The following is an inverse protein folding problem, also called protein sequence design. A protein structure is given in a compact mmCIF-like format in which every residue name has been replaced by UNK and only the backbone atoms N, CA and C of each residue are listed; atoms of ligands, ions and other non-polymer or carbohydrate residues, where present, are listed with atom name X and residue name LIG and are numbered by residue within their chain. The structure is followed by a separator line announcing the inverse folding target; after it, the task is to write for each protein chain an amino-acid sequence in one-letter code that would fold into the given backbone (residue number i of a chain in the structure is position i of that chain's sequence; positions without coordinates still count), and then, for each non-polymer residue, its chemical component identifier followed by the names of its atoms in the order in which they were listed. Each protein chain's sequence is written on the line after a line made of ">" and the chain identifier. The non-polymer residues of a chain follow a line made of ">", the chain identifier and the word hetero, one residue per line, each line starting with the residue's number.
data_IF_966805392037
#
_entry.id   IF_966805392037
#
_cell.length_a   1.000
_cell.length_b   1.000
_cell.length_c   1.000
_cell.angle_alpha   90.00
_cell.angle_beta   90.00
_cell.angle_gamma   90.00
#
_symmetry.space_group_name_H-M   'P 1'
#
loop_
_entity.id
_entity.type
_entity.pdbx_description
1 polymer ?
#
# COMPACT_ATOMS: atom_id res chain seq x y z
N UNK A 1 -23.69 29.00 -38.31
CA UNK A 1 -24.62 30.10 -36.69
C UNK A 1 -24.07 28.25 -35.99
N UNK A 2 -23.47 28.84 -34.89
CA UNK A 2 -21.99 28.42 -34.26
C UNK A 2 -23.10 27.59 -33.28
N UNK A 3 -23.09 26.58 -33.12
CA UNK A 3 -23.63 25.69 -32.20
C UNK A 3 -22.61 24.78 -31.09
N UNK A 4 -22.53 25.36 -29.86
CA UNK A 4 -21.05 25.03 -29.32
C UNK A 4 -21.75 23.69 -28.41
N UNK A 5 -20.87 22.34 -28.39
CA UNK A 5 -21.67 21.06 -27.54
C UNK A 5 -21.21 21.61 -26.40
N UNK A 6 -21.93 22.06 -25.23
CA UNK A 6 -21.13 22.46 -23.81
C UNK A 6 -21.37 21.54 -23.62
N UNK A 7 -20.01 20.90 -23.08
CA UNK A 7 -19.57 19.32 -22.36
C UNK A 7 -20.26 18.91 -20.74
N UNK A 8 -20.66 18.16 -20.88
CA UNK A 8 -21.76 18.02 -19.88
C UNK A 8 -20.71 17.06 -18.88
N UNK A 9 -20.42 18.18 -17.44
CA UNK A 9 -19.26 17.82 -16.64
C UNK A 9 -20.38 16.56 -15.58
N UNK A 10 -19.98 15.46 -15.52
CA UNK A 10 -20.26 14.81 -14.78
C UNK A 10 -19.82 15.34 -13.19
N UNK A 11 -20.60 16.13 -12.41
CA UNK A 11 -19.93 16.36 -10.88
C UNK A 11 -20.38 14.95 -10.27
N UNK A 12 -19.09 14.15 -9.20
CA UNK A 12 -19.45 13.86 -8.55
C UNK A 12 -19.58 14.90 -7.38
N UNK A 13 -20.67 14.67 -6.80
CA UNK A 13 -20.97 15.46 -5.15
C UNK A 13 -19.98 15.43 -4.42
N UNK A 14 -18.84 14.89 -4.28
CA UNK A 14 -17.26 15.08 -3.71
C UNK A 14 -16.70 16.20 -3.54
N UNK A 15 -16.86 16.83 -5.30
CA UNK A 15 -16.57 18.07 -5.15
C UNK A 15 -14.66 17.90 -5.73
N UNK A 16 -14.59 16.71 -6.22
CA UNK A 16 -12.98 16.41 -6.99
C UNK A 16 -13.86 15.82 -8.11
N UNK A 17 -12.40 16.23 -9.27
CA UNK A 17 -12.99 16.53 -10.64
C UNK A 17 -11.53 15.65 -11.03
N UNK A 18 -11.90 14.19 -11.20
CA UNK A 18 -10.60 13.28 -11.94
C UNK A 18 -11.50 13.29 -13.28
N UNK A 19 -10.08 13.68 -14.09
CA UNK A 19 -10.33 13.55 -15.64
C UNK A 19 -10.44 12.16 -16.20
N UNK A 20 -11.46 11.45 -16.61
CA UNK A 20 -11.91 10.28 -16.89
C UNK A 20 -11.45 10.69 -18.47
N UNK A 21 -10.44 10.19 -18.89
CA UNK A 21 -10.19 10.39 -20.38
C UNK A 21 -10.66 9.05 -21.06
N UNK A 22 -11.84 9.60 -22.24
CA UNK A 22 -12.85 8.70 -22.97
C UNK A 22 -11.95 7.94 -24.20
N UNK A 23 -11.85 6.88 -24.02
CA UNK A 23 -11.36 5.82 -25.06
C UNK A 23 -13.11 5.06 -25.46
N UNK A 24 -13.74 5.10 -26.48
CA UNK A 24 -15.29 4.79 -26.73
C UNK A 24 -15.01 3.59 -26.61
N UNK A 25 -15.58 2.63 -25.52
CA UNK A 25 -16.47 1.59 -25.68
C UNK A 25 -16.83 1.39 -24.41
N UNK A 26 -17.85 1.14 -24.56
CA UNK A 26 -19.58 1.34 -23.67
C UNK A 26 -19.34 0.44 -22.32
N UNK A 27 -19.02 0.64 -21.43
CA UNK A 27 -18.92 0.09 -20.02
C UNK A 27 -19.18 1.43 -18.84
N UNK A 28 -19.94 2.39 -18.68
CA UNK A 28 -20.01 3.53 -17.90
C UNK A 28 -20.47 3.38 -16.14
N UNK A 29 -20.15 2.34 -15.83
CA UNK A 29 -20.00 1.62 -14.48
C UNK A 29 -18.69 2.25 -13.45
N UNK A 30 -18.16 2.44 -13.75
CA UNK A 30 -16.69 2.55 -13.52
C UNK A 30 -15.77 3.44 -12.50
N UNK A 31 -16.56 4.90 -13.27
CA UNK A 31 -15.57 5.55 -12.18
C UNK A 31 -16.17 6.11 -11.67
N UNK A 32 -17.44 6.36 -10.83
CA UNK A 32 -17.68 6.63 -9.08
C UNK A 32 -17.81 5.28 -8.53
N UNK A 33 -17.23 4.87 -7.43
CA UNK A 33 -17.61 4.38 -6.77
C UNK A 33 -16.62 5.44 -5.29
N UNK A 34 -17.51 6.27 -4.40
CA UNK A 34 -16.58 6.34 -3.54
C UNK A 34 -16.03 5.34 -2.73
N UNK A 35 -14.58 5.11 -1.95
CA UNK A 35 -14.29 4.26 -1.20
C UNK A 35 -15.04 3.92 0.18
N UNK A 36 -16.24 3.22 0.44
CA UNK A 36 -16.67 3.34 1.47
C UNK A 36 -16.30 2.15 2.15
N UNK A 37 -15.82 2.09 3.50
CA UNK A 37 -15.83 1.05 4.35
C UNK A 37 -16.33 -0.32 4.01
N UNK A 38 -17.35 -0.15 3.31
CA UNK A 38 -18.04 -1.56 2.96
C UNK A 38 -16.89 -2.20 1.86
N UNK A 39 -16.31 -1.63 0.75
CA UNK A 39 -16.07 -1.28 -0.32
C UNK A 39 -14.32 -1.86 -0.19
N UNK A 40 -13.99 -1.04 0.58
CA UNK A 40 -12.29 -1.41 1.20
C UNK A 40 -11.92 -2.76 2.25
N UNK A 41 -13.39 -3.46 2.95
CA UNK A 41 -13.46 -4.25 3.82
C UNK A 41 -13.81 -5.43 2.63
N UNK A 42 -14.44 -5.35 1.76
CA UNK A 42 -14.63 -6.75 0.90
C UNK A 42 -12.98 -6.41 0.18
N UNK A 43 -12.51 -5.55 -0.53
CA UNK A 43 -11.28 -5.81 -0.65
C UNK A 43 -9.99 -6.31 -0.16
N UNK A 44 -10.39 -6.45 0.90
CA UNK A 44 -8.95 -6.91 2.03
C UNK A 44 -9.94 -8.32 2.48
N UNK A 45 -11.24 -8.71 2.48
CA UNK A 45 -11.72 -10.32 2.65
C UNK A 45 -11.08 -10.73 1.41
N UNK A 46 -11.28 -10.66 0.23
CA UNK A 46 -10.60 -11.18 -1.03
C UNK A 46 -9.29 -11.42 -1.31
N UNK A 47 -8.50 -10.39 -0.55
CA UNK A 47 -6.93 -10.65 -0.39
C UNK A 47 -6.64 -11.52 0.40
N UNK A 48 -7.14 -11.40 1.86
CA UNK A 48 -7.35 -12.55 2.44
C UNK A 48 -7.68 -14.16 2.18
N UNK A 49 -8.34 -13.92 1.38
CA UNK A 49 -8.74 -15.63 1.16
C UNK A 49 -7.57 -16.35 0.21
N UNK A 50 -7.18 -15.43 -1.05
CA UNK A 50 -6.09 -15.68 -1.35
C UNK A 50 -4.62 -15.65 -0.86
N UNK A 51 -4.35 -15.18 0.24
CA UNK A 51 -3.27 -15.46 0.89
C UNK A 51 -3.10 -16.56 1.55
N UNK A 52 -4.85 -17.01 2.40
CA UNK A 52 -5.21 -18.27 2.98
C UNK A 52 -4.77 -19.72 1.66
N UNK A 53 -5.22 -19.95 0.99
CA UNK A 53 -5.01 -20.84 -0.11
C UNK A 53 -3.70 -21.02 -0.50
N UNK A 54 -2.92 -19.94 -0.39
CA UNK A 54 -1.39 -19.92 -0.24
C UNK A 54 -0.65 -20.76 0.82
N UNK A 55 -0.99 -20.51 1.87
CA UNK A 55 -0.82 -20.59 3.10
C UNK A 55 -0.99 -21.90 3.38
N UNK A 56 -2.11 -22.66 3.14
CA UNK A 56 -3.11 -23.66 3.79
C UNK A 56 -2.67 -25.27 2.72
N UNK A 57 -2.87 -24.74 1.28
CA UNK A 57 -1.92 -25.49 0.22
C UNK A 57 -0.91 -25.21 -0.15
N UNK A 58 -0.25 -26.37 0.13
CA UNK A 58 1.75 -26.45 0.11
C UNK A 58 2.31 -26.00 -0.87
N UNK A 59 3.27 -25.57 -0.69
CA UNK A 59 4.32 -25.40 -1.49
C UNK A 59 5.79 -25.81 -0.91
N UNK A 60 6.06 -27.20 -0.71
CA UNK A 60 7.37 -26.91 -0.33
C UNK A 60 8.23 -26.21 -1.36
N UNK A 61 9.67 -25.80 -0.30
CA UNK A 61 10.76 -24.98 -1.23
C UNK A 61 10.88 -23.50 -1.73
N UNK A 62 11.05 -22.80 -0.37
CA UNK A 62 11.43 -21.78 -0.02
C UNK A 62 12.55 -21.05 -1.98
N UNK A 63 11.74 -19.99 -2.36
CA UNK A 63 11.92 -19.45 -3.08
C UNK A 63 11.54 -17.93 -3.51
N UNK A 64 11.25 -17.57 -2.23
CA UNK A 64 10.77 -15.94 -1.67
C UNK A 64 11.87 -15.95 -0.72
N UNK A 65 12.71 -15.55 -0.77
CA UNK A 65 13.72 -15.11 0.13
C UNK A 65 12.90 -13.96 1.08
N UNK A 66 12.05 -13.72 1.76
CA UNK A 66 11.20 -12.63 2.28
C UNK A 66 12.48 -12.80 3.06
N UNK A 67 13.38 -11.47 2.92
CA UNK A 67 14.56 -10.93 3.69
C UNK A 67 13.22 -10.47 5.23
N UNK A 68 13.34 -11.04 6.41
CA UNK A 68 12.87 -10.75 7.79
C UNK A 68 13.60 -9.73 7.91
N UNK A 69 13.80 -8.70 7.85
CA UNK A 69 14.61 -7.41 7.72
C UNK A 69 13.55 -6.84 8.96
N UNK A 70 14.38 -6.41 9.95
CA UNK A 70 13.47 -6.08 11.15
C UNK A 70 13.96 -4.05 10.81
N UNK A 71 12.95 -3.48 11.02
CA UNK A 71 12.71 -2.14 11.14
C UNK A 71 12.61 -1.65 12.52
N UNK A 72 13.62 -0.32 12.96
CA UNK A 72 13.33 -0.28 14.38
C UNK A 72 13.52 1.35 14.50
N UNK A 73 12.61 1.81 15.54
CA UNK A 73 12.06 3.26 15.60
C UNK A 73 13.32 4.19 16.25
N UNK A 74 14.06 5.17 15.97
CA UNK A 74 14.70 5.75 16.86
C UNK A 74 14.19 6.70 17.88
N UNK A 75 14.49 6.15 19.28
CA UNK A 75 13.93 7.27 20.29
C UNK A 75 14.05 8.75 20.06
N UNK A 76 14.78 9.36 19.69
CA UNK A 76 15.19 10.80 19.50
C UNK A 76 14.45 11.22 18.19
N UNK A 77 14.58 11.09 16.94
CA UNK A 77 13.81 11.57 15.51
C UNK A 77 12.60 11.11 15.72
N UNK A 78 12.03 9.72 16.04
CA UNK A 78 11.29 8.64 15.63
C UNK A 78 11.08 8.70 14.30
N UNK A 79 11.89 8.21 13.54
CA UNK A 79 12.64 7.86 12.59
C UNK A 79 12.47 6.38 12.54
N UNK A 80 12.28 5.42 11.45
CA UNK A 80 12.26 4.07 11.07
C UNK A 80 12.95 3.97 10.23
N UNK A 81 14.26 3.04 10.41
CA UNK A 81 15.53 2.15 10.45
C UNK A 81 15.42 0.94 9.76
N UNK A 82 15.31 0.52 8.76
CA UNK A 82 16.23 -0.96 8.79
C UNK A 82 17.06 -1.43 8.89
N UNK A 83 17.10 -2.81 9.34
CA UNK A 83 18.73 -3.05 9.75
C UNK A 83 18.89 -4.15 9.06
N UNK A 84 20.17 -4.36 8.95
CA UNK A 84 20.52 -5.79 7.95
C UNK A 84 20.38 -7.42 9.03
N UNK A 85 19.51 -8.21 8.05
CA UNK A 85 18.90 -9.13 8.36
C UNK A 85 19.37 -10.07 9.15
N UNK A 86 21.24 -10.17 9.99
CA UNK A 86 21.69 -10.26 10.65
C UNK A 86 21.54 -9.92 12.11
N UNK A 87 20.75 -9.30 11.86
CA UNK A 87 20.06 -8.49 13.43
C UNK A 87 18.95 -9.08 13.95
N UNK A 88 18.90 -9.59 15.45
CA UNK A 88 17.63 -10.44 15.73
C UNK A 88 17.08 -9.49 16.99
N UNK A 89 15.39 -9.44 16.75
CA UNK A 89 14.84 -8.40 17.37
C UNK A 89 15.52 -8.55 18.85
N UNK A 90 15.84 -9.66 19.82
CA UNK A 90 15.43 -9.84 21.49
C UNK A 90 16.95 -9.15 21.47
N UNK A 91 17.73 -8.90 20.61
CA UNK A 91 19.30 -8.24 20.91
C UNK A 91 19.07 -6.76 20.78
N UNK A 92 17.99 -6.24 20.29
CA UNK A 92 17.57 -5.32 20.38
C UNK A 92 17.86 -4.10 22.38
N UNK A 93 18.58 -3.02 22.30
CA UNK A 93 18.16 -2.43 23.31
C UNK A 93 17.09 -1.62 23.83
N UNK A 94 16.44 -1.90 24.72
CA UNK A 94 14.80 -1.02 25.34
C UNK A 94 15.07 0.21 24.80
N UNK A 95 16.06 0.93 24.34
CA UNK A 95 16.32 2.31 23.81
C UNK A 95 17.41 1.93 22.67
N UNK A 96 16.68 2.57 21.20
CA UNK A 96 17.91 2.88 20.31
C UNK A 96 17.98 4.17 19.81
N UNK A 97 18.69 4.31 18.95
CA UNK A 97 18.91 5.62 18.41
C UNK A 97 19.43 5.66 16.96
N UNK A 98 19.70 6.47 16.14
CA UNK A 98 20.49 6.60 14.65
C UNK A 98 21.66 6.08 14.76
N UNK A 99 22.35 7.13 15.87
CA UNK A 99 23.85 6.18 15.78
C UNK A 99 24.12 5.35 16.41
N UNK A 100 23.10 4.13 16.82
CA UNK A 100 23.64 2.99 16.66
C UNK A 100 23.25 1.99 15.74
N UNK A 101 22.59 2.73 14.43
CA UNK A 101 22.92 2.20 13.52
C UNK A 101 24.27 1.72 12.65
N UNK A 102 24.44 0.04 12.12
CA UNK A 102 25.49 -0.08 11.36
C UNK A 102 26.05 0.78 10.03
N UNK A 103 25.00 1.03 9.31
CA UNK A 103 24.63 1.61 8.57
C UNK A 103 25.26 3.13 8.48
N UNK A 104 26.25 3.94 8.00
CA UNK A 104 26.58 4.76 7.92
C UNK A 104 26.04 6.04 7.21
N UNK A 105 25.41 5.72 6.41
CA UNK A 105 23.99 6.46 5.74
C UNK A 105 23.37 6.87 6.93
N UNK A 106 23.15 6.38 7.63
CA UNK A 106 21.67 6.39 8.30
C UNK A 106 21.91 7.04 9.89
N UNK A 107 23.09 7.34 10.21
CA UNK A 107 23.49 7.78 11.82
C UNK A 107 22.48 9.12 12.04
#
# INVERSE_FOLDING_TARGET
>A
MVGQHVGQRAVCDTGFVLNCRHSGSAYLTSCCSPVNVSSAMKAFAAKLNDYVDIVMGETDTSSGAQANGIDVQCDRCLKWRRLPDTVDEDTLPEKWYCRNNPDVNYK
#
